data_IF_644963300778
#
_entry.id   IF_644963300778
#
_cell.length_a   1.000
_cell.length_b   1.000
_cell.length_c   1.000
_cell.angle_alpha   90.00
_cell.angle_beta   90.00
_cell.angle_gamma   90.00
#
_symmetry.space_group_name_H-M   'P 1'
#
loop_
_entity.id
_entity.type
_entity.pdbx_description
1 polymer ?
#
# COMPACT_ATOMS: atom_id res chain seq x y z
N UNK A 1 -31.09 -19.29 -59.83
CA UNK A 1 -29.85 -19.50 -58.81
C UNK A 1 -29.65 -18.37 -57.86
N UNK A 2 -30.50 -18.50 -56.95
CA UNK A 2 -30.51 -17.55 -55.54
C UNK A 2 -29.28 -16.79 -54.91
N UNK A 3 -29.09 -15.48 -55.19
CA UNK A 3 -28.03 -15.01 -54.37
C UNK A 3 -28.34 -14.76 -52.70
N UNK A 4 -28.12 -15.04 -51.88
CA UNK A 4 -27.79 -15.11 -50.13
C UNK A 4 -27.41 -13.55 -49.98
N UNK A 5 -27.84 -12.63 -49.61
CA UNK A 5 -27.93 -11.16 -49.05
C UNK A 5 -27.90 -11.82 -47.24
N UNK A 6 -26.31 -11.01 -47.08
CA UNK A 6 -26.02 -11.54 -45.44
C UNK A 6 -26.66 -9.63 -45.01
N UNK A 7 -27.25 -10.04 -44.09
CA UNK A 7 -27.71 -9.01 -43.22
C UNK A 7 -26.48 -8.74 -42.30
N UNK A 8 -25.89 -7.58 -42.19
CA UNK A 8 -25.19 -7.22 -41.51
C UNK A 8 -25.90 -6.51 -40.49
N UNK A 9 -25.77 -6.86 -39.03
CA UNK A 9 -26.06 -6.53 -37.60
C UNK A 9 -25.19 -5.39 -37.44
N UNK A 10 -25.49 -4.49 -37.04
CA UNK A 10 -24.83 -3.52 -36.88
C UNK A 10 -24.87 -3.75 -35.00
N UNK A 11 -24.17 -4.45 -34.56
CA UNK A 11 -23.50 -4.28 -33.14
C UNK A 11 -23.46 -2.67 -32.72
N UNK A 12 -23.97 -2.38 -31.84
CA UNK A 12 -24.33 -0.90 -31.35
C UNK A 12 -22.90 -1.75 -30.25
N UNK A 13 -22.19 -0.95 -29.89
CA UNK A 13 -21.13 -1.40 -28.80
C UNK A 13 -21.74 0.23 -27.78
N UNK A 14 -21.79 -0.37 -26.60
CA UNK A 14 -22.31 0.44 -25.53
C UNK A 14 -20.78 1.29 -25.04
N UNK A 15 -20.54 2.52 -26.08
CA UNK A 15 -19.93 3.54 -25.67
C UNK A 15 -19.53 3.84 -24.87
N UNK A 16 -18.38 2.88 -24.04
CA UNK A 16 -17.48 3.36 -22.64
C UNK A 16 -17.75 4.46 -22.08
N UNK A 17 -18.06 5.29 -21.59
CA UNK A 17 -17.96 6.74 -20.78
C UNK A 17 -16.45 6.54 -20.11
N UNK A 18 -15.37 7.21 -20.72
CA UNK A 18 -14.25 6.97 -20.24
C UNK A 18 -14.60 8.17 -19.19
N UNK A 19 -14.78 7.66 -18.06
CA UNK A 19 -14.62 8.79 -17.11
C UNK A 19 -13.14 8.98 -16.93
N UNK A 20 -12.75 10.40 -17.47
CA UNK A 20 -11.53 11.02 -16.90
C UNK A 20 -12.02 11.51 -15.74
N UNK A 21 -11.31 10.62 -14.55
CA UNK A 21 -11.08 11.46 -13.24
C UNK A 21 -10.39 12.75 -13.50
N UNK A 22 -11.17 13.51 -13.31
CA UNK A 22 -10.85 15.07 -13.42
C UNK A 22 -9.54 15.03 -12.65
N UNK A 23 -8.22 15.70 -13.27
CA UNK A 23 -7.10 15.73 -12.53
C UNK A 23 -7.21 16.85 -11.73
N UNK A 24 -6.78 16.97 -10.40
CA UNK A 24 -6.62 17.53 -9.21
C UNK A 24 -5.56 18.57 -9.54
N UNK A 25 -5.39 19.30 -8.96
CA UNK A 25 -4.56 20.71 -9.20
C UNK A 25 -3.14 20.67 -8.61
N UNK A 26 -2.03 20.19 -9.37
CA UNK A 26 -0.78 20.27 -8.34
C UNK A 26 -0.10 21.43 -7.75
N UNK A 27 -1.28 22.76 -7.89
CA UNK A 27 -1.24 24.07 -7.31
C UNK A 27 -1.03 24.02 -5.81
N UNK A 28 0.15 24.12 -5.41
CA UNK A 28 0.61 23.74 -3.36
C UNK A 28 -0.34 25.31 -2.78
N UNK A 29 -0.94 24.60 -1.63
CA UNK A 29 -1.76 25.22 -0.67
C UNK A 29 -0.69 26.26 0.31
N UNK A 30 -0.98 27.89 0.03
CA UNK A 30 0.29 28.07 0.86
C UNK A 30 -0.32 28.85 2.05
N UNK A 31 0.23 28.60 3.57
CA UNK A 31 -0.45 29.21 4.58
C UNK A 31 0.84 30.46 5.16
N UNK A 32 0.36 31.33 5.30
CA UNK A 32 1.10 32.94 5.40
C UNK A 32 1.52 32.72 7.20
N UNK A 33 1.89 32.33 7.99
CA UNK A 33 2.12 32.70 9.48
C UNK A 33 1.33 33.92 10.06
N UNK A 34 0.90 34.05 10.90
CA UNK A 34 0.30 35.43 10.84
C UNK A 34 -0.65 36.50 10.50
N UNK A 35 -0.87 35.74 8.80
CA UNK A 35 -1.77 36.38 8.03
C UNK A 35 -3.06 35.80 8.18
N UNK A 36 -3.99 36.57 7.85
CA UNK A 36 -5.72 35.84 6.96
C UNK A 36 -5.28 35.41 5.89
N UNK A 37 -4.72 35.01 5.22
CA UNK A 37 -4.34 35.00 3.62
C UNK A 37 -3.77 33.13 3.75
N UNK A 38 -4.51 32.67 2.84
CA UNK A 38 -3.82 31.76 1.80
C UNK A 38 -4.00 31.64 0.40
N UNK A 39 -3.24 30.45 -0.67
CA UNK A 39 -3.49 30.66 -1.23
C UNK A 39 -3.26 28.99 -2.11
N UNK A 40 -4.58 28.76 -2.55
CA UNK A 40 -4.59 27.43 -3.52
C UNK A 40 -5.13 27.13 -5.03
N UNK A 41 -5.14 26.34 -5.47
CA UNK A 41 -5.61 26.17 -6.77
C UNK A 41 -6.78 27.16 -7.29
N UNK A 42 -7.19 28.05 -6.70
CA UNK A 42 -8.76 28.55 -6.75
C UNK A 42 -7.90 29.90 -6.53
N UNK A 43 -7.15 30.50 -6.66
CA UNK A 43 -5.91 31.60 -6.49
C UNK A 43 -6.09 31.85 -4.51
N UNK A 44 -5.98 33.38 -4.27
CA UNK A 44 -6.05 33.78 -2.78
C UNK A 44 -7.09 33.73 -2.15
N UNK A 45 -7.14 33.55 -0.90
CA UNK A 45 -8.10 33.30 -0.17
C UNK A 45 -8.26 33.72 0.68
N UNK A 46 -9.04 34.65 1.51
CA UNK A 46 -9.07 35.30 3.46
C UNK A 46 -9.73 33.93 4.25
N UNK A 47 -8.72 33.57 5.14
CA UNK A 47 -9.30 32.85 5.85
C UNK A 47 -9.61 33.76 7.53
N UNK A 48 -10.70 32.77 8.13
CA UNK A 48 -11.46 33.37 9.13
C UNK A 48 -10.77 33.27 10.39
N UNK A 49 -8.97 32.55 10.10
CA UNK A 49 -8.58 33.24 11.40
C UNK A 49 -6.96 32.76 10.89
N UNK A 50 -6.04 33.19 11.07
CA UNK A 50 -4.49 33.56 10.58
C UNK A 50 -4.24 32.01 11.40
N UNK A 51 -3.33 31.09 10.44
CA UNK A 51 -2.38 30.09 10.42
C UNK A 51 -1.59 30.80 11.86
N UNK A 52 -1.11 29.92 12.59
CA UNK A 52 -0.01 30.27 13.43
C UNK A 52 0.86 29.39 14.05
N UNK A 53 1.83 29.55 14.60
CA UNK A 53 3.27 28.55 15.44
C UNK A 53 2.89 28.72 17.10
N UNK A 54 2.81 27.41 17.79
CA UNK A 54 2.65 26.83 18.89
C UNK A 54 3.31 25.47 18.90
N UNK A 55 4.38 26.16 20.06
CA UNK A 55 5.64 25.30 20.33
C UNK A 55 6.62 24.78 19.14
N UNK A 56 6.91 25.77 18.18
CA UNK A 56 7.30 25.49 16.93
C UNK A 56 6.76 24.49 16.14
N UNK A 57 5.23 24.35 16.21
CA UNK A 57 4.44 23.94 15.37
C UNK A 57 3.54 24.71 14.41
N UNK A 58 3.55 24.52 13.37
CA UNK A 58 2.59 24.83 12.57
C UNK A 58 1.09 24.59 12.53
N UNK A 59 0.25 25.43 13.24
CA UNK A 59 -1.34 25.32 13.04
C UNK A 59 -1.87 26.12 12.08
N UNK A 60 -2.68 25.28 11.21
CA UNK A 60 -3.64 25.65 9.86
C UNK A 60 -4.85 25.79 10.03
N UNK A 61 -5.72 26.15 9.95
CA UNK A 61 -6.96 25.79 9.45
C UNK A 61 -7.76 24.52 8.92
N UNK A 62 -8.22 24.33 9.75
CA UNK A 62 -8.68 22.53 9.06
C UNK A 62 -9.35 22.51 7.66
N UNK A 63 -10.37 23.88 8.03
CA UNK A 63 -10.93 23.85 6.63
C UNK A 63 -10.62 24.13 5.18
N UNK A 64 -9.67 24.87 5.74
CA UNK A 64 -8.96 25.91 4.63
C UNK A 64 -7.72 24.93 3.93
N UNK A 65 -7.39 23.91 5.03
CA UNK A 65 -6.13 22.81 4.49
C UNK A 65 -7.14 21.78 3.56
N UNK A 66 -8.34 21.65 4.18
CA UNK A 66 -8.69 20.83 3.18
C UNK A 66 -9.66 21.21 2.18
N UNK A 67 -9.75 22.39 1.68
CA UNK A 67 -10.50 22.70 0.93
C UNK A 67 -9.41 22.71 -0.09
N UNK A 68 -8.46 23.59 0.50
CA UNK A 68 -6.93 23.29 -0.96
C UNK A 68 -6.20 22.55 -1.14
N UNK A 69 -6.22 21.38 -0.42
CA UNK A 69 -5.96 19.71 -0.87
C UNK A 69 -7.19 19.17 -1.88
N UNK A 70 -8.16 19.78 -1.75
CA UNK A 70 -9.32 19.28 -2.45
C UNK A 70 -9.86 17.71 -1.70
N UNK A 71 -9.74 17.55 -0.46
CA UNK A 71 -10.30 16.75 0.29
C UNK A 71 -11.99 17.03 1.01
N UNK A 72 -12.52 15.97 0.73
CA UNK A 72 -14.14 16.23 1.80
C UNK A 72 -13.75 16.38 2.98
N UNK A 73 -14.70 17.18 3.58
CA UNK A 73 -14.38 17.74 5.27
C UNK A 73 -16.04 17.58 5.94
N UNK A 74 -15.90 16.56 6.92
CA UNK A 74 -17.52 16.03 7.39
C UNK A 74 -17.57 16.24 8.75
N UNK A 75 -18.37 17.24 9.57
CA UNK A 75 -18.48 17.49 10.86
C UNK A 75 -19.76 16.81 11.86
N UNK A 76 -18.73 15.76 13.18
CA UNK A 76 -19.81 15.26 13.56
C UNK A 76 -19.92 16.17 14.76
N UNK A 77 -20.73 17.19 15.16
CA UNK A 77 -20.84 17.93 16.13
C UNK A 77 -21.12 17.36 17.03
N UNK A 78 -21.60 15.72 17.15
CA UNK A 78 -21.92 14.90 18.72
C UNK A 78 -20.62 14.77 19.15
N UNK A 79 -19.48 14.22 18.33
CA UNK A 79 -18.81 13.05 19.07
C UNK A 79 -17.53 14.86 18.82
N UNK A 80 -17.58 16.14 18.66
CA UNK A 80 -16.53 16.99 17.59
C UNK A 80 -15.39 16.40 17.30
N UNK A 81 -16.08 15.51 16.30
CA UNK A 81 -15.15 15.09 14.95
C UNK A 81 -15.46 15.92 13.85
N UNK A 82 -14.27 15.14 13.48
CA UNK A 82 -13.79 15.76 12.09
C UNK A 82 -13.02 14.98 11.25
N UNK A 83 -14.03 14.46 9.90
CA UNK A 83 -13.32 13.35 9.43
C UNK A 83 -12.80 14.01 7.65
N UNK A 84 -11.99 13.81 7.39
CA UNK A 84 -11.35 14.37 6.09
C UNK A 84 -11.01 13.24 5.16
N UNK A 85 -11.32 13.61 4.09
CA UNK A 85 -11.55 12.42 2.65
C UNK A 85 -10.87 12.75 1.76
N UNK A 86 -9.48 12.17 0.88
CA UNK A 86 -9.10 12.46 0.07
C UNK A 86 -8.39 11.32 -0.72
N UNK A 87 -8.51 10.98 -2.12
CA UNK A 87 -8.80 9.64 -2.69
C UNK A 87 -8.61 8.61 -1.78
N UNK A 88 -9.42 8.12 -1.07
CA UNK A 88 -9.40 7.10 -0.07
C UNK A 88 -9.12 7.07 1.06
N UNK A 89 -7.81 8.02 1.17
CA UNK A 89 -7.58 8.32 2.79
C UNK A 89 -8.40 9.10 3.42
N UNK A 90 -8.90 8.80 4.56
CA UNK A 90 -9.38 9.14 5.56
C UNK A 90 -8.49 9.86 6.77
N UNK A 91 -8.99 10.57 7.20
CA UNK A 91 -8.50 11.40 8.63
C UNK A 91 -9.62 11.96 9.77
N UNK A 92 -9.52 10.96 11.07
CA UNK A 92 -10.63 11.67 11.81
C UNK A 92 -9.42 11.82 12.74
N UNK A 93 -10.34 13.45 13.29
CA UNK A 93 -9.75 14.21 14.00
C UNK A 93 -10.77 14.50 15.20
N UNK A 94 -10.43 14.56 16.35
CA UNK A 94 -11.25 15.13 17.43
C UNK A 94 -10.86 16.13 18.29
N UNK A 95 -12.25 17.74 18.52
CA UNK A 95 -11.19 18.38 19.11
C UNK A 95 -10.59 18.22 19.91
N UNK A 96 -9.33 19.44 20.52
CA UNK A 96 -8.81 18.70 22.05
C UNK A 96 -8.08 17.50 22.38
N UNK A 97 -7.88 16.76 21.44
CA UNK A 97 -6.84 15.43 21.25
C UNK A 97 -6.39 15.25 20.89
N UNK A 98 -5.32 14.72 20.62
CA UNK A 98 -4.03 14.75 20.04
C UNK A 98 -4.21 13.38 19.16
N UNK A 99 -5.17 12.51 19.67
CA UNK A 99 -5.31 11.12 18.71
C UNK A 99 -5.73 11.58 17.44
N UNK A 100 -5.30 10.76 16.30
CA UNK A 100 -5.99 10.94 15.27
C UNK A 100 -5.79 8.91 14.88
N UNK A 101 -6.99 8.76 14.10
CA UNK A 101 -7.51 7.96 13.74
C UNK A 101 -7.58 8.32 12.12
N UNK A 102 -6.32 7.29 11.47
CA UNK A 102 -6.85 7.30 9.47
C UNK A 102 -6.93 6.26 9.04
N UNK A 103 -7.16 6.01 7.53
CA UNK A 103 -7.47 4.79 6.69
C UNK A 103 -6.55 3.73 7.36
N UNK A 104 -5.40 4.33 7.57
CA UNK A 104 -4.39 3.30 7.99
C UNK A 104 -3.43 2.75 9.19
N UNK A 105 -3.77 3.66 10.33
CA UNK A 105 -3.23 4.33 11.66
C UNK A 105 -4.54 4.11 12.57
N UNK A 106 -3.93 3.15 13.47
CA UNK A 106 -5.40 3.41 15.08
C UNK A 106 -3.70 3.91 15.89
N UNK A 107 -4.37 4.77 16.58
CA UNK A 107 -3.42 5.74 17.35
C UNK A 107 -2.30 6.54 17.25
N UNK A 108 -2.24 7.03 16.12
CA UNK A 108 -0.89 7.80 16.01
C UNK A 108 -1.46 9.43 16.61
N UNK A 109 0.03 9.94 17.46
CA UNK A 109 -0.15 11.12 18.37
C UNK A 109 0.07 12.21 17.26
N UNK A 110 -0.25 13.63 17.04
CA UNK A 110 -0.14 14.35 16.82
C UNK A 110 0.61 15.48 17.75
N UNK A 111 1.61 15.63 16.80
CA UNK A 111 2.83 16.38 17.54
C UNK A 111 2.15 18.10 18.82
N UNK A 112 0.97 18.16 17.83
CA UNK A 112 -0.15 19.29 19.10
C UNK A 112 -1.50 18.88 18.85
N UNK A 113 -2.65 19.27 20.06
CA UNK A 113 -3.75 18.64 19.64
C UNK A 113 -4.87 19.59 18.86
N UNK A 114 -5.37 18.93 17.85
CA UNK A 114 -6.26 20.09 17.50
C UNK A 114 -6.99 21.07 18.43
N UNK A 115 -6.66 22.25 17.89
CA UNK A 115 -7.17 22.94 18.56
C UNK A 115 -8.37 24.29 17.95
N UNK A 116 -9.11 24.47 18.74
CA UNK A 116 -10.50 25.28 18.46
C UNK A 116 -9.62 26.30 19.04
N UNK A 117 -9.83 27.63 18.25
CA UNK A 117 -9.41 29.05 18.64
C UNK A 117 -10.69 29.80 18.27
N UNK A 118 -10.97 30.70 18.92
CA UNK A 118 -12.64 31.10 18.73
C UNK A 118 -13.70 30.93 17.68
N UNK A 119 -14.28 29.42 17.57
CA UNK A 119 -14.70 28.73 16.27
C UNK A 119 -14.08 27.96 15.38
N UNK A 120 -12.75 28.52 15.41
CA UNK A 120 -12.11 27.69 14.03
C UNK A 120 -11.10 26.76 14.62
N UNK A 121 -11.04 25.70 13.87
CA UNK A 121 -10.25 24.34 13.70
C UNK A 121 -9.16 24.22 13.34
N UNK A 122 -7.68 24.41 14.06
CA UNK A 122 -6.86 24.25 14.01
C UNK A 122 -5.98 22.81 13.92
N UNK A 123 -5.01 22.43 13.10
CA UNK A 123 -4.34 21.07 13.03
C UNK A 123 -2.95 21.38 12.54
N UNK A 124 -2.10 20.26 13.68
CA UNK A 124 -0.67 20.90 12.49
C UNK A 124 -0.32 20.17 11.69
N UNK A 125 -0.24 21.06 10.44
CA UNK A 125 -0.10 21.56 9.32
C UNK A 125 0.69 20.00 8.72
N UNK A 126 1.81 19.88 9.15
CA UNK A 126 2.47 18.57 8.50
C UNK A 126 2.04 17.56 9.05
N UNK A 127 1.40 16.57 9.65
CA UNK A 127 1.04 15.74 10.50
C UNK A 127 -0.29 15.20 9.46
N UNK A 128 -1.18 16.43 9.35
CA UNK A 128 -2.39 16.19 9.02
C UNK A 128 -2.46 16.20 7.11
N UNK A 129 -1.43 17.24 6.59
CA UNK A 129 -1.06 16.86 5.54
C UNK A 129 -0.60 15.49 4.78
N UNK A 130 0.33 14.88 5.66
CA UNK A 130 0.96 13.86 4.90
C UNK A 130 0.03 12.88 5.36
N UNK A 131 -1.04 12.55 6.21
CA UNK A 131 -1.99 11.69 6.43
C UNK A 131 -3.35 12.15 5.41
N UNK A 132 -3.37 13.16 4.69
CA UNK A 132 -4.07 13.32 3.19
C UNK A 132 -2.86 13.46 2.23
N UNK A 133 -1.79 12.49 2.27
CA UNK A 133 -0.69 12.33 1.05
C UNK A 133 -0.41 13.08 0.29
N UNK A 134 -0.33 14.92 1.08
CA UNK A 134 0.71 15.56 0.86
C UNK A 134 1.54 15.78 1.49
N UNK A 135 2.83 16.40 0.65
CA UNK A 135 4.12 16.94 1.59
C UNK A 135 3.80 18.33 1.82
N UNK A 136 4.76 18.29 2.78
CA UNK A 136 4.70 20.02 3.37
C UNK A 136 6.34 20.69 3.26
N UNK A 137 6.71 21.85 2.98
CA UNK A 137 7.79 22.73 2.88
C UNK A 137 7.67 23.81 3.56
N UNK A 138 8.56 24.30 4.59
CA UNK A 138 8.71 25.35 6.24
C UNK A 138 9.35 26.58 5.20
N UNK A 139 9.10 27.26 4.54
CA UNK A 139 9.92 28.57 4.76
C UNK A 139 10.14 29.34 5.98
N UNK A 140 11.36 29.30 6.46
CA UNK A 140 11.46 30.09 7.82
C UNK A 140 11.58 31.55 7.81
N UNK A 141 12.16 32.18 6.42
CA UNK A 141 12.55 33.70 6.37
C UNK A 141 11.28 34.06 5.84
N UNK A 142 10.39 33.58 5.45
CA UNK A 142 8.84 34.06 5.12
C UNK A 142 8.17 33.68 5.65
N UNK A 143 8.05 32.64 6.79
CA UNK A 143 7.01 32.14 7.80
C UNK A 143 6.01 31.61 7.05
N UNK A 144 6.17 30.64 6.08
CA UNK A 144 5.16 29.93 5.16
C UNK A 144 5.31 28.72 5.36
N UNK A 145 4.22 27.85 4.98
CA UNK A 145 4.42 26.73 5.11
C UNK A 145 3.34 26.48 3.88
N UNK A 146 4.12 25.55 2.69
CA UNK A 146 3.63 24.92 0.96
C UNK A 146 3.75 23.88 1.75
N UNK A 147 2.16 23.64 1.18
CA UNK A 147 1.88 21.96 1.35
C UNK A 147 0.98 21.32 -0.32
N UNK A 148 1.55 20.79 -0.98
CA UNK A 148 1.42 20.42 -1.94
C UNK A 148 1.45 18.89 -2.43
N UNK A 149 0.44 18.45 -2.84
CA UNK A 149 0.25 17.15 -3.48
C UNK A 149 1.13 16.08 -4.54
N UNK A 150 1.49 15.48 -4.59
CA UNK A 150 1.73 14.31 -5.27
C UNK A 150 1.26 14.09 -6.50
N UNK A 151 0.33 14.98 -6.83
CA UNK A 151 -1.04 14.53 -7.89
C UNK A 151 -0.47 13.48 -9.19
N UNK A 152 0.80 13.44 -9.26
CA UNK A 152 0.81 11.93 -10.57
C UNK A 152 0.74 11.09 -9.75
N UNK A 153 1.30 10.94 -8.56
CA UNK A 153 1.29 9.86 -7.66
C UNK A 153 0.29 9.08 -6.96
N UNK A 154 0.27 8.34 -7.49
CA UNK A 154 -0.78 6.83 -7.05
C UNK A 154 -0.35 6.27 -5.76
N UNK A 155 -1.36 6.32 -5.22
CA UNK A 155 -1.21 5.95 -3.77
C UNK A 155 -2.12 4.78 -3.39
N UNK A 156 -1.84 3.59 -2.86
CA UNK A 156 -2.69 2.60 -2.72
C UNK A 156 -2.56 2.09 -1.71
N UNK A 157 -3.54 1.66 -0.87
CA UNK A 157 -3.56 0.85 0.20
C UNK A 157 -4.39 -0.08 0.73
N UNK A 158 -4.03 -1.29 1.10
CA UNK A 158 -4.62 -2.38 1.60
C UNK A 158 -4.55 -2.94 2.95
N UNK A 159 -5.68 -2.86 3.32
CA UNK A 159 -5.56 -3.70 4.53
C UNK A 159 -6.49 -4.81 5.14
N UNK A 160 -6.95 -5.47 4.22
CA UNK A 160 -7.82 -6.50 4.16
C UNK A 160 -8.76 -6.70 5.02
N UNK A 161 -9.25 -5.78 5.79
CA UNK A 161 -10.69 -5.91 6.99
C UNK A 161 -11.83 -6.14 6.18
N UNK A 162 -12.08 -5.88 5.15
CA UNK A 162 -13.62 -6.07 4.51
C UNK A 162 -13.48 -7.47 3.68
N UNK A 163 -11.83 -7.31 2.33
CA UNK A 163 -12.15 -8.57 1.40
C UNK A 163 -10.71 -8.50 0.77
N UNK A 164 -10.68 -9.71 0.16
CA UNK A 164 -9.04 -9.53 -0.61
C UNK A 164 -8.46 -8.46 -1.43
N UNK A 165 -9.24 -7.41 -1.65
CA UNK A 165 -9.15 -6.10 -2.52
C UNK A 165 -8.08 -6.21 -3.35
N UNK A 166 -9.05 -7.52 -4.29
CA UNK A 166 -8.07 -8.03 -6.00
C UNK A 166 -6.62 -8.81 -5.59
N UNK A 167 -6.13 -8.43 -4.83
CA UNK A 167 -4.77 -9.53 -4.24
C UNK A 167 -5.24 -11.11 -4.63
N UNK A 168 -4.44 -11.67 -4.77
CA UNK A 168 -4.52 -13.37 -5.05
C UNK A 168 -3.34 -13.94 -4.98
N UNK A 169 -3.66 -15.28 -3.92
CA UNK A 169 -2.37 -15.72 -3.50
C UNK A 169 -2.45 -16.82 -4.38
N UNK A 170 -1.02 -17.19 -5.13
CA UNK A 170 -0.31 -18.43 -5.17
C UNK A 170 1.56 -18.72 -5.50
N UNK A 171 1.11 -20.35 -5.83
CA UNK A 171 2.47 -21.14 -5.54
C UNK A 171 3.36 -21.40 -6.45
N UNK A 172 4.27 -21.37 -6.53
CA UNK A 172 5.36 -21.82 -7.78
C UNK A 172 6.66 -22.42 -6.96
N UNK A 173 7.58 -23.30 -7.53
CA UNK A 173 8.60 -24.42 -7.19
C UNK A 173 8.33 -25.72 -6.70
N UNK A 174 6.80 -26.51 -7.18
CA UNK A 174 6.82 -27.56 -6.69
C UNK A 174 6.00 -28.41 -7.83
N UNK A 175 6.28 -30.01 -8.15
CA UNK A 175 5.89 -30.29 -8.99
C UNK A 175 4.33 -30.58 -9.64
N UNK A 176 4.14 -30.47 -10.98
CA UNK A 176 2.94 -30.43 -11.49
C UNK A 176 1.47 -31.25 -10.73
N UNK A 177 2.35 -32.55 -10.47
CA UNK A 177 1.41 -33.90 -9.82
C UNK A 177 1.84 -33.67 -8.26
N UNK A 178 1.62 -33.23 -7.79
CA UNK A 178 2.53 -32.89 -5.96
C UNK A 178 0.98 -33.53 -5.29
N UNK A 179 1.32 -34.34 -4.37
CA UNK A 179 0.19 -34.31 -3.23
C UNK A 179 -0.56 -33.12 -2.60
N UNK A 180 -1.29 -32.96 -2.57
CA UNK A 180 -1.92 -31.62 -1.72
C UNK A 180 -1.86 -31.66 0.04
N UNK A 181 -2.07 -33.37 0.20
CA UNK A 181 -2.14 -33.64 1.51
C UNK A 181 -0.53 -33.41 2.14
N UNK A 182 0.57 -33.78 1.81
CA UNK A 182 1.84 -33.23 2.12
C UNK A 182 2.25 -32.01 2.07
N UNK A 183 2.19 -31.25 0.87
CA UNK A 183 2.46 -30.05 0.65
C UNK A 183 1.34 -28.75 1.80
N UNK A 184 -0.04 -29.20 1.76
CA UNK A 184 -0.62 -28.62 2.31
C UNK A 184 -0.52 -26.65 2.25
N UNK A 185 -0.84 -26.55 0.63
CA UNK A 185 -0.82 -25.04 0.19
C UNK A 185 -2.34 -24.62 0.40
N UNK A 186 -2.53 -23.48 1.61
CA UNK A 186 -3.06 -22.36 1.35
C UNK A 186 -3.17 -21.16 1.35
N UNK A 187 -4.38 -20.38 0.54
CA UNK A 187 -4.51 -18.90 0.22
C UNK A 187 -5.68 -18.33 0.96
N UNK A 188 -5.61 -17.74 1.93
CA UNK A 188 -7.02 -17.20 2.55
C UNK A 188 -6.68 -15.83 2.93
N UNK A 189 -7.70 -14.93 3.06
CA UNK A 189 -7.92 -14.06 4.09
C UNK A 189 -8.61 -14.29 5.38
N UNK A 190 -7.59 -14.35 6.40
CA UNK A 190 -8.22 -14.37 7.48
C UNK A 190 -8.00 -13.41 8.86
N UNK A 191 -8.45 -13.83 10.08
CA UNK A 191 -7.92 -12.84 10.88
C UNK A 191 -6.62 -12.94 11.34
N UNK A 192 -5.94 -11.74 11.54
CA UNK A 192 -4.60 -11.66 12.32
C UNK A 192 -4.40 -12.27 13.98
N UNK A 193 -3.54 -13.28 13.34
CA UNK A 193 -3.19 -14.64 15.00
C UNK A 193 -2.61 -13.47 15.92
N UNK A 194 -3.07 -12.33 16.24
CA UNK A 194 -2.69 -11.50 17.45
C UNK A 194 -3.53 -11.79 18.67
N UNK A 195 -2.94 -11.54 20.09
CA UNK A 195 -3.03 -11.38 20.66
C UNK A 195 -4.72 -10.87 20.77
N UNK A 196 -5.91 -11.13 20.82
CA UNK A 196 -7.61 -10.45 21.23
C UNK A 196 -7.95 -9.86 19.80
N UNK A 197 -7.38 -9.84 18.74
CA UNK A 197 -7.65 -9.75 17.40
C UNK A 197 -9.40 -10.28 17.15
N UNK A 198 -9.94 -9.26 16.38
CA UNK A 198 -11.68 -9.64 16.36
C UNK A 198 -12.09 -8.96 15.08
N UNK A 199 -11.20 -7.80 14.54
CA UNK A 199 -11.36 -7.37 13.59
C UNK A 199 -10.56 -6.65 12.34
N UNK A 200 -9.20 -7.43 12.65
CA UNK A 200 -8.08 -7.08 11.67
C UNK A 200 -7.81 -8.23 10.63
N UNK A 201 -7.93 -7.73 9.70
CA UNK A 201 -7.40 -8.84 9.07
C UNK A 201 -6.23 -9.10 7.67
N UNK A 202 -5.62 -10.25 7.57
CA UNK A 202 -4.52 -10.49 6.42
C UNK A 202 -4.55 -11.42 5.75
N UNK A 203 -3.86 -11.33 4.78
CA UNK A 203 -3.58 -12.35 3.58
C UNK A 203 -2.88 -13.32 4.19
N UNK A 204 -3.33 -14.87 4.29
CA UNK A 204 -2.77 -16.18 4.88
C UNK A 204 -2.18 -16.55 3.22
N UNK A 205 -0.79 -16.63 3.81
CA UNK A 205 0.11 -18.13 2.84
C UNK A 205 0.57 -18.84 3.84
N UNK A 206 0.59 -20.39 3.40
CA UNK A 206 0.69 -21.26 4.59
C UNK A 206 1.45 -22.67 3.48
N UNK A 207 2.36 -22.70 3.56
CA UNK A 207 2.77 -24.41 2.57
C UNK A 207 3.76 -25.14 3.58
N UNK A 208 3.79 -26.90 3.48
CA UNK A 208 5.00 -27.57 3.80
C UNK A 208 6.04 -27.20 2.64
N UNK A 209 6.88 -27.33 3.03
CA UNK A 209 7.55 -27.13 1.69
C UNK A 209 8.41 -28.63 1.34
N UNK A 210 8.62 -29.17 0.46
CA UNK A 210 9.11 -30.71 -0.01
C UNK A 210 9.88 -30.85 -1.37
N UNK A 211 9.59 -29.62 -1.88
CA UNK A 211 10.52 -29.39 -2.96
C UNK A 211 11.88 -28.73 -2.71
N UNK A 212 12.54 -27.88 -1.46
CA UNK A 212 13.48 -27.34 -1.25
C UNK A 212 13.53 -26.32 -2.30
N UNK A 213 12.58 -25.96 -2.51
CA UNK A 213 12.13 -24.18 -2.81
C UNK A 213 10.91 -23.68 -3.40
N UNK A 214 9.73 -24.50 -2.29
CA UNK A 214 8.62 -23.75 -2.65
C UNK A 214 8.53 -22.56 -2.46
N UNK A 215 8.15 -21.36 -3.41
CA UNK A 215 7.93 -20.03 -3.36
C UNK A 215 6.68 -19.97 -2.85
N UNK A 216 5.99 -18.90 -2.17
CA UNK A 216 4.43 -18.51 -1.88
C UNK A 216 4.72 -17.43 -1.43
N UNK A 217 3.20 -17.13 -3.03
CA UNK A 217 3.23 -14.96 -3.03
C UNK A 217 2.02 -14.86 -3.30
N UNK A 218 1.88 -13.44 -3.23
CA UNK A 218 0.34 -12.70 -3.26
C UNK A 218 1.27 -11.58 -4.65
N UNK A 219 -0.37 -11.60 -5.38
CA UNK A 219 0.17 -10.36 -6.18
C UNK A 219 -0.94 -9.51 -6.75
N UNK A 220 -0.97 -8.13 -6.69
CA UNK A 220 -2.18 -7.64 -7.30
C UNK A 220 -1.26 -6.35 -8.75
N UNK A 221 -2.95 -6.92 -10.15
CA UNK A 221 -2.42 -6.09 -11.11
C UNK A 221 -3.01 -4.55 -10.74
N UNK A 222 -2.28 -3.87 -11.11
CA UNK A 222 -2.39 -2.35 -10.69
C UNK A 222 -2.95 -1.68 -12.43
N UNK A 223 -3.87 -1.41 -12.67
CA UNK A 223 -4.34 -0.67 -14.02
C UNK A 223 -4.35 0.82 -14.33
N UNK A 224 -4.52 1.79 -15.11
CA UNK A 224 -5.04 2.83 -15.54
C UNK A 224 -4.05 3.98 -14.96
N UNK A 225 -2.43 2.95 -15.19
CA UNK A 225 -1.37 4.19 -15.24
C UNK A 225 -1.75 4.89 -16.60
N UNK A 226 -0.79 5.35 -17.20
CA UNK A 226 0.34 6.08 -18.27
C UNK A 226 1.09 5.14 -18.95
N UNK A 227 0.61 4.49 -20.05
CA UNK A 227 1.12 3.48 -20.81
C UNK A 227 2.70 3.95 -20.74
N UNK A 228 3.60 2.99 -20.78
CA UNK A 228 5.30 3.13 -21.08
C UNK A 228 5.62 4.43 -20.73
N UNK A 229 5.45 4.47 -19.41
CA UNK A 229 5.62 5.89 -18.03
C UNK A 229 6.36 5.04 -17.15
N UNK A 230 7.95 5.69 -16.78
CA UNK A 230 8.97 5.70 -15.79
C UNK A 230 7.95 5.78 -14.35
N UNK A 231 8.29 5.22 -13.50
CA UNK A 231 7.84 5.59 -12.26
C UNK A 231 8.85 5.19 -11.02
N UNK A 232 9.09 6.25 -10.32
CA UNK A 232 9.56 5.79 -9.09
C UNK A 232 8.28 5.22 -7.96
N UNK A 233 8.74 4.35 -7.67
CA UNK A 233 7.81 3.28 -6.98
C UNK A 233 8.38 3.41 -5.57
N UNK A 234 7.73 2.63 -4.49
CA UNK A 234 7.42 2.37 -3.14
C UNK A 234 6.56 1.54 -2.52
N UNK A 235 7.12 0.31 -2.06
CA UNK A 235 5.76 -0.60 -1.36
C UNK A 235 6.32 -1.02 0.34
N UNK A 236 5.46 -1.13 0.62
CA UNK A 236 5.65 -1.27 2.40
C UNK A 236 4.68 -2.36 2.77
N UNK A 237 4.74 -2.87 3.53
CA UNK A 237 4.01 -4.17 4.45
C UNK A 237 4.35 -4.37 5.53
N UNK A 238 3.66 -5.35 6.09
CA UNK A 238 3.84 -5.68 7.36
C UNK A 238 3.68 -7.31 7.14
N UNK A 239 4.46 -7.96 7.48
CA UNK A 239 4.69 -9.49 7.37
C UNK A 239 4.54 -9.76 8.85
N UNK A 240 3.53 -10.88 9.07
CA UNK A 240 3.37 -11.50 10.63
C UNK A 240 3.78 -12.59 10.38
N UNK A 241 4.57 -12.68 11.32
CA UNK A 241 5.19 -14.58 11.80
C UNK A 241 5.65 -14.69 13.37
N UNK A 242 5.61 -16.20 13.31
CA UNK A 242 5.88 -16.15 14.86
C UNK A 242 7.16 -17.36 14.92
N UNK A 243 8.06 -16.88 13.90
CA UNK A 243 9.50 -17.70 14.18
C UNK A 243 10.34 -16.87 14.56
N UNK A 244 11.11 -17.52 15.11
CA UNK A 244 12.42 -17.20 16.70
C UNK A 244 13.46 -17.44 16.04
N UNK A 245 14.48 -16.35 16.02
CA UNK A 245 15.78 -16.27 15.48
C UNK A 245 16.94 -17.67 16.00
N UNK A 246 17.88 -17.52 15.46
CA UNK A 246 18.52 -18.57 15.55
C UNK A 246 18.41 -20.45 15.85
N UNK A 247 17.03 -20.67 15.24
CA UNK A 247 16.62 -22.09 15.15
C UNK A 247 17.32 -22.73 14.03
N UNK A 248 17.53 -24.60 14.89
CA UNK A 248 17.53 -25.19 14.02
C UNK A 248 16.53 -25.92 13.23
N UNK A 249 16.09 -26.41 11.83
CA UNK A 249 15.59 -26.66 10.85
C UNK A 249 16.19 -27.68 9.82
N UNK A 250 15.32 -28.21 9.49
CA UNK A 250 16.11 -29.31 8.10
C UNK A 250 15.68 -28.49 6.45
N UNK A 251 16.89 -28.53 5.98
CA UNK A 251 17.02 -27.88 5.16
C UNK A 251 17.53 -26.01 5.19
N UNK A 252 17.21 -25.76 6.38
CA UNK A 252 17.50 -24.42 6.75
C UNK A 252 17.05 -24.11 8.19
N UNK A 253 17.27 -22.72 8.71
CA UNK A 253 16.56 -22.00 10.37
C UNK A 253 14.86 -22.09 9.41
N UNK A 254 14.17 -21.58 10.45
CA UNK A 254 12.79 -21.79 9.91
C UNK A 254 12.81 -20.10 9.59
N UNK A 255 13.31 -19.73 10.00
CA UNK A 255 13.47 -17.88 10.15
C UNK A 255 14.16 -17.20 9.29
N UNK A 256 15.60 -17.71 9.26
CA UNK A 256 16.69 -16.91 8.54
C UNK A 256 16.72 -17.44 6.62
N UNK A 257 16.50 -19.08 7.04
CA UNK A 257 16.61 -20.00 5.41
C UNK A 257 15.15 -19.14 5.02
N UNK A 258 14.18 -18.78 4.89
CA UNK A 258 12.72 -18.11 4.86
C UNK A 258 12.76 -16.86 4.22
N UNK A 259 13.43 -16.43 2.83
CA UNK A 259 13.53 -14.64 2.82
C UNK A 259 12.42 -14.65 2.24
N UNK A 260 11.93 -13.41 2.76
CA UNK A 260 11.16 -12.64 2.26
C UNK A 260 11.17 -11.76 0.81
N UNK A 261 10.47 -11.65 -0.38
CA UNK A 261 10.62 -11.18 -1.55
C UNK A 261 10.15 -10.43 -2.11
N UNK A 262 10.22 -8.74 -2.58
CA UNK A 262 9.01 -8.57 -3.33
C UNK A 262 9.35 -7.60 -4.60
N UNK A 263 8.98 -7.18 -5.93
CA UNK A 263 8.93 -6.94 -6.95
C UNK A 263 7.77 -6.03 -7.24
N UNK A 264 8.11 -5.37 -8.47
CA UNK A 264 7.01 -4.66 -9.18
C UNK A 264 7.47 -4.64 -10.57
N UNK A 265 6.43 -5.32 -11.59
CA UNK A 265 6.79 -5.57 -12.39
C UNK A 265 5.51 -5.16 -13.92
N UNK A 266 6.16 -4.80 -15.15
CA UNK A 266 5.74 -4.50 -15.69
C UNK A 266 4.56 -5.50 -16.97
N UNK A 267 5.40 -7.23 -16.17
CA UNK A 267 4.45 -8.16 -17.22
C UNK A 267 3.94 -8.98 -15.98
N UNK A 268 2.82 -9.75 -15.96
CA UNK A 268 2.07 -10.10 -15.14
C UNK A 268 2.81 -11.72 -14.67
N UNK A 269 3.13 -12.27 -13.02
CA UNK A 269 4.13 -13.16 -12.31
C UNK A 269 2.62 -14.21 -12.30
N UNK A 270 3.39 -15.35 -13.05
CA UNK A 270 2.74 -16.40 -13.39
C UNK A 270 3.49 -17.78 -12.80
N UNK A 271 3.22 -18.56 -12.35
CA UNK A 271 3.61 -19.90 -12.06
C UNK A 271 3.20 -20.82 -13.30
N UNK A 272 4.12 -21.03 -14.17
CA UNK A 272 4.39 -21.96 -15.52
C UNK A 272 4.68 -23.42 -15.81
N UNK A 273 3.90 -23.77 -15.97
CA UNK A 273 4.53 -25.59 -15.54
C UNK A 273 6.08 -25.27 -16.89
N UNK A 274 7.23 -26.29 -16.98
CA UNK A 274 8.59 -26.41 -16.93
C UNK A 274 8.86 -28.07 -17.04
N UNK A 275 9.27 -28.57 -17.73
CA UNK A 275 9.54 -30.01 -18.06
C UNK A 275 11.08 -29.69 -18.20
N UNK A 276 12.24 -29.14 -17.27
CA UNK A 276 13.09 -28.68 -17.95
C UNK A 276 14.16 -30.10 -17.07
N UNK A 277 13.45 -30.74 -16.25
CA UNK A 277 14.63 -31.91 -15.25
C UNK A 277 13.88 -33.17 -15.31
N UNK A 278 12.61 -33.70 -16.34
CA UNK A 278 11.75 -34.82 -16.87
C UNK A 278 10.76 -35.15 -15.67
N UNK A 279 10.56 -34.40 -14.90
CA UNK A 279 9.51 -34.19 -13.80
C UNK A 279 8.43 -32.69 -14.35
N UNK A 280 7.55 -32.38 -14.75
CA UNK A 280 7.01 -31.21 -14.73
C UNK A 280 6.98 -30.22 -13.38
N UNK A 281 7.52 -29.06 -13.07
CA UNK A 281 7.74 -28.54 -12.24
C UNK A 281 6.64 -27.69 -12.93
N UNK A 282 6.19 -26.50 -11.46
CA UNK A 282 5.66 -25.17 -11.71
C UNK A 282 6.83 -24.29 -11.33
N UNK A 283 7.24 -23.41 -12.00
CA UNK A 283 8.27 -22.50 -12.40
C UNK A 283 7.74 -20.90 -12.49
N UNK A 284 8.33 -20.02 -12.00
CA UNK A 284 7.45 -18.56 -12.27
C UNK A 284 8.43 -18.57 -13.37
N UNK A 285 7.51 -17.94 -13.86
CA UNK A 285 7.82 -16.88 -15.54
C UNK A 285 8.37 -15.73 -15.48
N UNK A 286 9.23 -15.63 -14.14
CA UNK A 286 9.48 -14.29 -13.33
C UNK A 286 10.96 -14.80 -12.51
N UNK A 287 11.93 -13.77 -13.22
CA UNK A 287 13.82 -14.23 -12.48
C UNK A 287 13.27 -13.12 -10.76
N UNK A 288 12.92 -14.32 -10.00
CA UNK A 288 12.85 -14.42 -8.98
C UNK A 288 14.19 -14.77 -7.66
N UNK A 289 15.36 -14.63 -8.48
CA UNK A 289 16.50 -15.25 -7.74
C UNK A 289 16.11 -16.95 -6.92
N UNK A 290 16.73 -17.37 -6.20
CA UNK A 290 16.64 -18.92 -5.96
C UNK A 290 17.09 -18.50 -4.06
N UNK A 291 16.24 -18.86 -3.53
CA UNK A 291 16.38 -18.74 -1.46
C UNK A 291 16.54 -17.43 -1.50
N UNK A 292 18.19 -17.63 -0.81
CA UNK A 292 19.06 -16.29 -0.58
C UNK A 292 19.65 -15.60 -1.35
N UNK A 293 19.61 -15.95 -2.66
CA UNK A 293 19.79 -15.12 -4.20
C UNK A 293 18.63 -13.79 -4.12
N UNK A 294 19.02 -13.09 -4.74
CA UNK A 294 18.07 -12.38 -4.96
C UNK A 294 18.42 -12.08 -7.07
N UNK A 295 17.07 -11.99 -7.29
CA UNK A 295 16.84 -11.88 -9.50
C UNK A 295 16.81 -10.37 -9.82
N UNK A 296 16.52 -10.54 -10.75
CA UNK A 296 16.13 -9.75 -11.86
C UNK A 296 14.61 -8.26 -10.94
N UNK A 297 14.04 -9.69 -11.26
CA UNK A 297 12.81 -9.19 -10.57
C UNK A 297 12.18 -9.20 -9.60
N UNK A 298 12.46 -9.73 -8.61
CA UNK A 298 12.45 -9.94 -7.38
C UNK A 298 13.61 -9.43 -6.17
N UNK A 299 13.46 -8.47 -5.19
CA UNK A 299 14.60 -8.14 -4.21
C UNK A 299 14.22 -8.89 -2.95
N UNK A 300 15.09 -9.31 -1.80
CA UNK A 300 15.39 -9.68 -0.77
C UNK A 300 14.78 -8.19 -0.06
N UNK A 301 13.27 -8.31 0.72
CA UNK A 301 13.19 -7.47 1.61
C UNK A 301 13.30 -7.78 3.05
N UNK A 302 13.55 -9.10 3.46
CA UNK A 302 13.78 -9.65 5.00
C UNK A 302 13.61 -10.64 5.09
N UNK A 303 13.42 -11.30 6.38
CA UNK A 303 13.62 -12.66 6.43
C UNK A 303 12.13 -13.56 7.40
N UNK A 304 11.38 -14.36 7.77
CA UNK A 304 10.76 -14.81 8.85
C UNK A 304 10.69 -14.50 10.30
N UNK A 305 12.37 -14.03 10.60
CA UNK A 305 12.61 -13.57 11.78
C UNK A 305 11.97 -12.49 12.46
N UNK A 306 10.90 -13.17 13.87
CA UNK A 306 10.06 -12.14 14.90
C UNK A 306 10.88 -11.10 15.50
N UNK A 307 10.40 -9.67 15.43
CA UNK A 307 11.27 -8.91 16.22
C UNK A 307 11.80 -9.10 17.95
N UNK A 308 10.88 -9.72 18.41
CA UNK A 308 10.82 -9.86 20.12
C UNK A 308 11.14 -11.59 20.30
N UNK A 309 11.98 -12.47 20.61
CA UNK A 309 12.10 -13.43 20.88
C UNK A 309 11.72 -14.03 22.28
N UNK A 310 11.40 -13.43 22.84
CA UNK A 310 10.72 -13.45 24.18
C UNK A 310 9.30 -13.67 24.22
N UNK A 311 8.49 -13.45 23.14
CA UNK A 311 6.87 -12.96 22.79
C UNK A 311 6.71 -14.16 22.21
N UNK A 312 5.36 -14.46 22.72
CA UNK A 312 4.93 -16.00 21.94
C UNK A 312 3.75 -15.47 21.01
N UNK A 313 3.81 -16.41 19.52
CA UNK A 313 2.47 -15.66 18.40
C UNK A 313 3.30 -14.99 17.37
N UNK A 314 2.10 -14.86 16.62
CA UNK A 314 2.28 -14.05 15.52
C UNK A 314 2.71 -12.42 15.58
N UNK A 315 3.86 -11.66 15.05
CA UNK A 315 4.44 -10.58 15.60
C UNK A 315 4.20 -9.79 14.23
N UNK A 316 4.24 -8.07 14.01
CA UNK A 316 4.43 -7.55 12.90
C UNK A 316 5.76 -7.25 12.54
N UNK A 317 6.23 -7.44 11.46
CA UNK A 317 7.72 -6.86 10.62
C UNK A 317 7.64 -6.19 9.75
N UNK A 318 7.97 -4.76 10.14
CA UNK A 318 7.94 -3.88 8.81
C UNK A 318 8.67 -4.30 7.76
N UNK A 319 8.39 -4.48 6.31
CA UNK A 319 9.27 -4.35 5.02
C UNK A 319 8.93 -3.95 4.15
N UNK A 320 10.02 -3.05 3.56
CA UNK A 320 10.04 -1.83 2.32
C UNK A 320 10.85 -2.21 0.94
N UNK A 321 10.03 -1.71 -0.05
CA UNK A 321 10.57 -2.34 -0.60
C UNK A 321 10.50 -0.67 -1.72
N UNK A 322 11.80 -0.53 -2.77
CA UNK A 322 11.53 0.90 -4.09
C UNK A 322 12.53 0.30 -5.45
N UNK A 323 11.62 0.76 -5.97
CA UNK A 323 12.44 0.47 -7.58
C UNK A 323 11.81 1.45 -8.26
N UNK A 324 12.37 1.40 -9.68
CA UNK A 324 12.10 2.66 -10.57
C UNK A 324 12.03 1.58 -12.06
N UNK A 325 10.60 1.38 -12.33
CA UNK A 325 10.20 0.81 -13.72
C UNK A 325 8.96 1.43 -14.53
N UNK A 326 9.19 0.88 -16.11
CA UNK A 326 8.34 1.45 -16.95
C UNK A 326 7.17 0.54 -16.54
N UNK A 327 6.32 1.15 -16.73
CA UNK A 327 4.81 0.29 -16.94
C UNK A 327 4.53 0.01 -18.57
N UNK A 328 3.45 -0.85 -18.45
CA UNK A 328 3.37 -1.32 -19.87
C UNK A 328 2.94 -1.23 -20.89
N UNK A 329 2.65 -1.01 -22.10
CA UNK A 329 1.65 -0.86 -23.28
C UNK A 329 0.43 -0.49 -22.76
N UNK A 330 -0.04 -0.94 -21.79
CA UNK A 330 -1.42 -0.74 -21.11
C UNK A 330 -1.61 -0.03 -20.23
N UNK A 331 -0.58 0.46 -19.39
CA UNK A 331 -0.62 1.14 -18.29
C UNK A 331 -0.83 0.26 -17.41
N UNK A 332 -0.51 -0.93 -17.60
CA UNK A 332 -0.18 -1.98 -15.65
C UNK A 332 0.79 -2.07 -15.39
N UNK A 333 1.11 -2.65 -13.60
CA UNK A 333 2.00 -2.74 -13.14
C UNK A 333 1.43 -3.99 -12.46
N UNK A 334 2.27 -4.94 -12.18
CA UNK A 334 2.24 -6.18 -10.88
C UNK A 334 2.95 -6.15 -10.04
N UNK A 335 2.53 -5.83 -8.79
CA UNK A 335 3.02 -6.29 -7.06
C UNK A 335 3.13 -7.40 -7.19
N UNK A 336 3.80 -8.05 -6.46
CA UNK A 336 4.32 -9.54 -6.34
C UNK A 336 5.27 -9.06 -4.77
N UNK A 337 4.57 -10.04 -3.74
CA UNK A 337 4.96 -10.22 -2.20
C UNK A 337 5.46 -11.90 -2.08
N UNK A 338 6.04 -12.53 -2.20
CA UNK A 338 5.98 -13.99 -1.42
C UNK A 338 7.34 -14.20 -0.49
N UNK A 339 7.42 -15.30 -0.01
CA UNK A 339 8.41 -16.39 0.42
C UNK A 339 9.06 -17.01 -0.30
N UNK A 340 10.49 -17.65 -0.14
CA UNK A 340 10.89 -18.41 -1.00
C UNK A 340 12.42 -18.85 -0.09
N UNK A 341 11.74 -20.13 0.06
CA UNK A 341 12.75 -20.77 1.21
C UNK A 341 13.28 -22.17 0.92
N UNK A 342 14.34 -22.37 1.45
CA UNK A 342 15.27 -23.76 1.65
C UNK A 342 14.79 -24.20 3.26
N UNK A 343 13.92 -23.66 3.51
CA UNK A 343 13.73 -24.64 4.82
C UNK A 343 12.25 -25.38 4.49
N UNK A 344 12.67 -26.97 4.80
CA UNK A 344 11.71 -28.32 4.51
C UNK A 344 11.13 -28.38 5.44
N UNK A 345 10.37 -27.29 6.19
CA UNK A 345 8.87 -27.37 7.19
C UNK A 345 7.47 -26.59 6.46
N UNK A 346 6.73 -26.55 7.55
CA UNK A 346 5.77 -26.01 7.46
C UNK A 346 5.72 -24.32 7.90
N UNK A 347 5.64 -23.12 6.56
CA UNK A 347 5.73 -21.86 7.09
C UNK A 347 4.21 -21.44 6.97
N UNK A 348 3.95 -20.53 7.42
CA UNK A 348 2.70 -20.06 7.91
C UNK A 348 2.91 -18.69 8.06
N UNK A 349 2.49 -17.08 7.27
CA UNK A 349 3.04 -15.84 7.77
C UNK A 349 1.57 -15.10 7.16
N UNK A 350 1.39 -14.30 7.80
CA UNK A 350 0.17 -13.41 7.38
C UNK A 350 1.19 -11.54 6.41
N UNK A 351 0.63 -11.10 5.58
CA UNK A 351 0.41 -9.84 4.64
C UNK A 351 -0.91 -9.01 4.99
N UNK A 352 -0.40 -7.68 5.79
CA UNK A 352 -1.24 -6.38 6.36
C UNK A 352 -0.64 -5.43 6.08
N UNK A 353 -1.27 -3.97 5.81
CA UNK A 353 -1.49 -2.77 5.58
C UNK A 353 -0.05 -2.78 4.74
N UNK A 354 -0.33 -3.22 3.46
CA UNK A 354 0.10 -3.34 2.00
C UNK A 354 -0.11 -1.65 1.75
N UNK A 355 1.07 -1.00 1.40
CA UNK A 355 1.18 0.52 0.79
C UNK A 355 2.04 0.20 -0.69
N UNK A 356 1.33 0.55 -1.57
CA UNK A 356 2.51 1.18 -2.55
C UNK A 356 1.85 2.67 -2.96
N UNK A 357 3.42 2.89 -3.82
CA UNK A 357 3.19 4.63 -4.03
C UNK A 357 3.83 4.25 -5.39
N UNK A 358 3.45 5.53 -5.91
CA UNK A 358 3.88 5.04 -7.87
C UNK A 358 3.97 7.01 -8.32
N UNK A 359 4.93 7.32 -8.47
CA UNK A 359 5.40 8.66 -8.58
C UNK A 359 5.76 8.62 -9.87
N UNK A 360 4.86 9.25 -11.38
CA UNK A 360 5.61 9.16 -12.57
C UNK A 360 6.85 9.70 -12.50
N UNK A 361 7.59 9.63 -13.69
CA UNK A 361 8.86 10.73 -13.98
C UNK A 361 8.43 11.56 -15.38
N UNK A 362 9.18 12.24 -15.11
CA UNK A 362 8.78 13.37 -16.23
C UNK A 362 10.22 12.67 -17.46
#
# INVERSE_FOLDING_TARGET
MSLTTAVLLSGIAPGGVSYSAAAHSSVPVKFQIGSNQSTDYRGAHTLAAAPYISNGIAMVPVRALAEGLQATIEWDASAKGILLIREGLTVHLTQNSDAVIGTYIKNVKLPAKVANVRGNVFVPAKMVAQLLGAQTEWDAKQKKVSIQTDETALSLHYSFDQSEEGWQGAFADYPVDYNPDIYNLAYARELLPTNNNKTNYGLKLSGMNRSDDLFMYVTKKIEGLQPNTTYQASLSFQLYTDQAGGMMGVGGAPGEAVSIKAGILNKEPKAIESDTEGEPIFRMNIDKGNQSSEGEDMKIVGNMVQPDDTLTGFQPVAMDYAATLKSNEKGELYVIIGSDSGYEGLTTFYLDAIKIKLAPQD
#
